data_IF_599337957633
#
_entry.id   IF_599337957633
#
_cell.length_a   1.000
_cell.length_b   1.000
_cell.length_c   1.000
_cell.angle_alpha   90.00
_cell.angle_beta   90.00
_cell.angle_gamma   90.00
#
_symmetry.space_group_name_H-M   'P 1'
#
loop_
_entity.id
_entity.type
_entity.pdbx_description
1 polymer ?
#
# COMPACT_ATOMS: atom_id res chain seq x y z
N UNK A 1 -33.14 -12.03 14.25
CA UNK A 1 -32.43 -11.51 12.98
C UNK A 1 -30.95 -12.49 13.72
N UNK A 2 -30.49 -13.67 13.03
CA UNK A 2 -29.24 -13.89 13.38
C UNK A 2 -28.10 -13.13 13.08
N UNK A 3 -27.33 -12.83 14.28
CA UNK A 3 -25.70 -12.33 14.15
C UNK A 3 -25.22 -13.46 13.96
N UNK A 4 -24.02 -13.09 12.76
CA UNK A 4 -22.67 -14.21 12.78
C UNK A 4 -21.77 -13.44 13.37
N UNK A 5 -21.63 -13.31 14.06
CA UNK A 5 -19.46 -13.13 14.92
C UNK A 5 -18.73 -14.62 14.16
N UNK A 6 -18.13 -13.70 13.71
CA UNK A 6 -16.76 -14.61 12.89
C UNK A 6 -16.01 -14.12 14.16
N UNK A 7 -15.66 -15.38 14.99
CA UNK A 7 -14.80 -15.44 16.50
C UNK A 7 -13.17 -15.23 15.59
N UNK A 8 -12.56 -14.43 15.93
CA UNK A 8 -11.28 -14.48 15.64
C UNK A 8 -10.77 -15.27 16.80
N UNK A 9 -10.38 -16.46 15.92
CA UNK A 9 -9.26 -17.44 16.95
C UNK A 9 -7.60 -16.66 17.19
N UNK A 10 -7.50 -16.51 19.04
CA UNK A 10 -6.76 -16.08 19.03
C UNK A 10 -5.89 -17.27 19.79
N UNK A 11 -4.70 -18.04 19.15
CA UNK A 11 -3.94 -18.84 19.05
C UNK A 11 -3.12 -17.86 20.30
N UNK A 12 -2.82 -17.90 21.48
CA UNK A 12 -1.93 -17.99 22.87
C UNK A 12 -1.22 -18.48 22.76
N UNK A 13 0.08 -18.31 21.71
CA UNK A 13 1.84 -19.04 22.44
C UNK A 13 1.64 -18.27 23.44
N UNK A 14 2.25 -18.78 24.56
CA UNK A 14 2.99 -18.64 25.85
C UNK A 14 4.86 -17.96 25.73
N UNK A 15 4.69 -16.81 25.52
CA UNK A 15 5.61 -16.41 26.16
C UNK A 15 6.87 -14.92 25.07
N UNK A 16 6.42 -14.81 23.90
CA UNK A 16 6.58 -13.64 23.08
C UNK A 16 5.11 -12.60 23.03
N UNK A 17 5.53 -11.02 22.95
CA UNK A 17 4.38 -10.61 22.47
C UNK A 17 3.92 -10.70 20.95
N UNK A 18 2.52 -11.35 21.12
CA UNK A 18 2.20 -11.40 19.49
C UNK A 18 2.21 -10.34 18.85
N UNK A 19 3.53 -10.19 17.80
CA UNK A 19 3.57 -9.28 16.95
C UNK A 19 2.37 -9.01 15.89
N UNK A 20 1.92 -8.03 16.02
CA UNK A 20 0.71 -7.32 15.28
C UNK A 20 1.06 -7.02 14.03
N UNK A 21 0.41 -7.15 12.77
CA UNK A 21 0.43 -7.14 11.31
C UNK A 21 -1.00 -6.82 10.65
N UNK A 22 -0.27 -5.47 10.07
CA UNK A 22 -1.24 -4.74 9.86
C UNK A 22 -1.03 -4.76 7.97
N UNK A 23 -1.97 -5.58 7.34
CA UNK A 23 -2.10 -6.19 6.00
C UNK A 23 -2.76 -5.03 5.04
N UNK A 24 -2.40 -3.65 4.26
CA UNK A 24 -3.18 -3.06 3.81
C UNK A 24 -2.77 -2.83 2.34
N UNK A 25 -3.76 -3.14 1.73
CA UNK A 25 -4.17 -3.58 -0.01
C UNK A 25 -4.16 -2.09 -0.69
N UNK A 26 -2.99 -1.76 -1.37
CA UNK A 26 -3.07 0.08 -2.05
C UNK A 26 -3.79 -0.06 -3.59
N UNK A 27 -4.99 0.58 -3.78
CA UNK A 27 -5.07 1.13 -5.56
C UNK A 27 -4.35 2.15 -5.81
N UNK A 28 -4.64 2.93 -6.76
CA UNK A 28 -3.95 4.07 -7.39
C UNK A 28 -3.94 5.49 -6.00
N UNK A 29 -2.41 5.87 -5.54
CA UNK A 29 -2.70 6.80 -4.47
C UNK A 29 -2.91 7.94 -5.25
N UNK A 30 -2.40 8.32 -6.26
CA UNK A 30 -2.74 9.43 -6.65
C UNK A 30 -4.31 9.87 -6.77
N UNK A 31 -5.08 8.87 -6.77
CA UNK A 31 -6.61 9.65 -6.52
C UNK A 31 -7.43 9.54 -5.47
N UNK A 32 -6.60 9.47 -4.46
CA UNK A 32 -6.64 9.55 -2.97
C UNK A 32 -6.76 11.08 -2.72
N UNK A 33 -8.13 11.32 -1.74
CA UNK A 33 -7.80 12.54 -1.00
C UNK A 33 -7.64 12.72 -0.10
N UNK A 34 -7.18 13.32 0.63
CA UNK A 34 -6.80 13.61 2.63
C UNK A 34 -8.42 13.78 3.31
N UNK A 35 -8.02 12.81 3.92
CA UNK A 35 -9.69 12.23 5.24
C UNK A 35 -9.67 11.92 6.21
N UNK A 36 -10.39 12.20 6.84
CA UNK A 36 -10.67 11.82 8.54
C UNK A 36 -11.19 10.41 8.94
N UNK A 37 -9.87 9.52 9.23
CA UNK A 37 -10.31 8.53 9.71
C UNK A 37 -10.52 8.22 10.81
N UNK A 38 -11.58 7.28 11.55
CA UNK A 38 -12.45 7.38 12.65
C UNK A 38 -11.79 5.60 13.05
N UNK A 39 -11.24 6.00 14.25
CA UNK A 39 -11.33 4.21 14.83
C UNK A 39 -12.53 3.84 15.95
N UNK A 40 -12.94 3.35 15.97
CA UNK A 40 -14.35 3.25 17.21
C UNK A 40 -13.52 2.14 18.21
N UNK A 41 -13.33 2.46 19.47
CA UNK A 41 -13.34 1.14 21.01
C UNK A 41 -13.78 1.64 21.70
N UNK A 42 -14.58 0.89 22.43
CA UNK A 42 -15.83 1.50 23.34
C UNK A 42 -14.63 2.25 24.33
N UNK A 43 -15.37 3.67 24.30
CA UNK A 43 -15.33 4.41 24.92
C UNK A 43 -13.77 5.86 24.60
N UNK A 44 -13.36 5.30 23.83
CA UNK A 44 -12.16 6.00 23.28
C UNK A 44 -12.51 6.31 21.25
N UNK A 45 -12.35 7.23 20.90
CA UNK A 45 -12.25 8.09 19.53
C UNK A 45 -11.22 8.94 19.55
N UNK A 46 -9.89 8.19 18.42
CA UNK A 46 -9.15 8.54 17.92
C UNK A 46 -9.22 8.71 16.17
N UNK A 47 -9.51 9.87 16.08
CA UNK A 47 -8.96 10.31 14.64
C UNK A 47 -7.84 11.00 14.39
N UNK A 48 -7.54 10.30 13.08
CA UNK A 48 -6.13 11.01 11.90
C UNK A 48 -6.69 10.94 10.86
N UNK A 49 -6.30 12.37 10.36
CA UNK A 49 -6.47 12.93 9.10
C UNK A 49 -5.26 11.95 8.08
N UNK A 50 -4.92 11.58 7.04
CA UNK A 50 -4.19 11.18 6.23
C UNK A 50 -5.27 10.62 5.01
N UNK A 51 -4.41 10.15 3.78
CA UNK A 51 -4.35 9.98 2.78
C UNK A 51 -4.94 8.86 2.53
N UNK A 52 -4.40 7.38 3.34
CA UNK A 52 -4.66 6.38 3.98
C UNK A 52 -5.28 5.56 5.27
N UNK A 53 -6.09 4.93 5.26
CA UNK A 53 -6.15 4.03 6.61
C UNK A 53 -5.38 3.40 7.22
N UNK A 54 -4.42 2.98 6.94
CA UNK A 54 -3.39 2.04 7.32
C UNK A 54 -2.46 3.52 8.61
N UNK A 55 -2.29 4.39 8.07
CA UNK A 55 -1.85 4.80 9.24
C UNK A 55 -2.24 5.23 10.41
N UNK A 56 -4.08 5.69 10.13
CA UNK A 56 -4.73 5.34 11.61
C UNK A 56 -4.62 4.36 12.18
N UNK A 57 -4.50 2.87 11.52
CA UNK A 57 -4.24 1.35 12.24
C UNK A 57 -3.01 1.25 12.55
N UNK A 58 -1.91 2.20 11.87
CA UNK A 58 -0.35 2.39 12.39
C UNK A 58 -0.32 2.59 13.82
N UNK A 59 -0.68 4.19 14.07
CA UNK A 59 -1.04 4.65 15.10
C UNK A 59 -1.45 4.12 16.35
N UNK A 60 -2.70 3.28 16.43
CA UNK A 60 -2.94 2.54 17.31
C UNK A 60 -1.72 1.34 17.47
N UNK A 61 -1.68 0.72 17.06
CA UNK A 61 -0.83 -0.83 16.66
C UNK A 61 0.56 -0.42 16.66
N UNK A 62 1.13 0.48 17.31
CA UNK A 62 2.26 1.04 17.24
C UNK A 62 3.89 0.16 16.77
N UNK A 63 3.89 -1.12 17.22
CA UNK A 63 4.47 -2.14 17.32
C UNK A 63 4.11 -3.29 16.06
N UNK A 64 2.93 -2.93 15.21
CA UNK A 64 2.43 -3.57 14.39
C UNK A 64 4.11 -4.11 13.07
N UNK A 65 3.80 -4.54 12.53
CA UNK A 65 4.62 -4.95 11.10
C UNK A 65 3.26 -4.31 10.11
N UNK A 66 3.66 -3.50 9.19
CA UNK A 66 2.93 -2.77 8.91
C UNK A 66 3.40 -3.62 7.13
N UNK A 67 2.36 -4.22 6.09
CA UNK A 67 2.84 -4.79 5.25
C UNK A 67 1.63 -3.80 4.39
N UNK A 68 1.97 -3.32 3.09
CA UNK A 68 1.42 -2.45 2.35
C UNK A 68 1.60 -3.62 0.72
N UNK A 69 0.33 -3.82 0.32
CA UNK A 69 0.19 -4.62 -1.03
C UNK A 69 -0.59 -3.85 -1.90
N UNK A 70 0.62 -3.50 -3.05
CA UNK A 70 0.08 -2.99 -3.92
C UNK A 70 0.36 -4.05 -5.52
N UNK A 71 0.32 -3.28 -6.70
CA UNK A 71 0.52 -4.21 -8.30
C UNK A 71 1.49 -3.31 -9.17
N UNK A 72 2.31 -4.45 -9.81
CA UNK A 72 3.02 -3.00 -10.27
C UNK A 72 2.49 -2.23 -11.75
N UNK A 73 0.91 -2.30 -11.94
CA UNK A 73 0.54 -1.49 -12.58
C UNK A 73 0.81 0.10 -11.62
N UNK A 74 0.92 0.40 -10.62
CA UNK A 74 1.46 1.46 -9.82
C UNK A 74 1.84 2.37 -10.65
N UNK A 75 2.81 1.53 -11.82
CA UNK A 75 4.55 2.25 -12.47
C UNK A 75 3.64 2.61 -13.41
N UNK A 76 2.12 2.31 -13.95
CA UNK A 76 1.70 3.10 -15.14
C UNK A 76 0.00 3.74 -15.05
N UNK A 77 1.04 4.92 -14.30
CA UNK A 77 0.42 5.97 -13.40
C UNK A 77 -0.38 6.80 -14.49
N UNK A 78 -1.29 7.57 -14.41
CA UNK A 78 -1.58 8.60 -15.47
C UNK A 78 -0.50 9.64 -15.24
N UNK A 79 -0.51 10.35 -15.99
CA UNK A 79 0.41 11.75 -16.19
C UNK A 79 -0.34 13.07 -15.37
N UNK A 80 0.22 13.57 -14.71
CA UNK A 80 -0.44 14.73 -13.54
C UNK A 80 -1.41 15.43 -14.69
N UNK A 81 -2.67 14.98 -13.85
CA UNK A 81 -3.51 16.04 -14.66
C UNK A 81 -3.37 17.12 -14.47
N UNK A 82 -3.35 18.48 -14.84
CA UNK A 82 -3.17 20.05 -14.26
C UNK A 82 -4.72 20.26 -14.45
N UNK A 83 -5.47 20.75 -13.42
CA UNK A 83 -6.88 21.30 -12.93
C UNK A 83 -7.85 20.70 -12.11
N UNK A 84 -7.32 19.29 -11.76
CA UNK A 84 -8.63 18.79 -10.81
C UNK A 84 -8.32 18.89 -9.10
N UNK A 85 -9.31 20.16 -9.13
CA UNK A 85 -10.03 20.56 -8.19
C UNK A 85 -9.03 20.99 -6.79
N UNK A 86 -9.07 21.37 -5.57
CA UNK A 86 -8.76 21.85 -4.58
C UNK A 86 -7.73 21.06 -3.78
N UNK A 87 -7.51 19.75 -3.61
CA UNK A 87 -7.52 19.24 -3.00
C UNK A 87 -6.73 18.05 -3.70
N UNK A 88 -5.29 17.58 -4.40
CA UNK A 88 -4.78 16.90 -4.75
C UNK A 88 -3.67 16.06 -3.79
N UNK A 89 -3.21 16.69 -2.86
CA UNK A 89 -2.64 16.41 -1.74
C UNK A 89 -1.89 15.60 -1.84
N UNK A 90 -3.08 14.18 -1.66
CA UNK A 90 -2.21 13.02 -2.02
C UNK A 90 -1.77 12.72 -2.93
N UNK A 91 -2.15 12.81 -4.78
CA UNK A 91 -1.34 12.88 -5.18
C UNK A 91 -0.04 13.84 -5.96
N UNK A 92 -0.37 14.93 -5.09
CA UNK A 92 0.90 15.85 -5.04
C UNK A 92 2.27 15.30 -4.58
N UNK A 93 2.23 14.25 -3.60
CA UNK A 93 2.87 13.32 -2.77
C UNK A 93 3.59 12.54 -3.79
N UNK A 94 2.30 11.63 -3.85
CA UNK A 94 2.77 10.51 -5.22
C UNK A 94 3.54 10.86 -6.44
N UNK A 95 2.97 12.44 -6.96
CA UNK A 95 3.63 12.21 -8.18
C UNK A 95 5.26 13.25 -8.02
N UNK A 96 5.50 13.81 -6.59
CA UNK A 96 7.04 14.44 -6.20
C UNK A 96 7.60 13.07 -5.84
N UNK A 97 7.17 11.65 -5.72
CA UNK A 97 8.07 10.96 -5.21
C UNK A 97 8.33 10.55 -6.57
N UNK A 98 7.72 10.24 -7.18
CA UNK A 98 8.17 9.57 -8.48
C UNK A 98 9.20 10.08 -9.30
N UNK A 99 9.01 11.40 -8.95
CA UNK A 99 9.67 12.57 -9.74
C UNK A 99 11.38 12.20 -9.34
N UNK A 100 10.87 12.61 -7.77
CA UNK A 100 12.49 12.39 -6.98
C UNK A 100 13.17 11.32 -7.70
N UNK A 101 12.33 10.04 -7.70
CA UNK A 101 12.75 8.57 -7.85
C UNK A 101 13.37 8.32 -8.98
N UNK A 102 13.05 9.82 -10.08
CA UNK A 102 13.16 9.25 -11.55
C UNK A 102 12.23 8.57 -12.15
N UNK A 103 11.16 7.99 -12.06
CA UNK A 103 10.43 7.14 -12.00
C UNK A 103 9.23 7.61 -13.01
N UNK A 104 9.16 7.05 -14.06
CA UNK A 104 7.97 7.49 -15.39
C UNK A 104 7.25 6.64 -15.67
N UNK A 105 6.13 6.86 -16.16
CA UNK A 105 5.10 5.99 -16.28
C UNK A 105 5.34 4.84 -17.32
N UNK A 106 4.79 3.69 -16.53
CA UNK A 106 5.64 2.28 -17.48
C UNK A 106 5.62 2.27 -18.82
N UNK A 107 3.73 3.21 -19.35
CA UNK A 107 3.81 3.26 -20.69
C UNK A 107 4.74 4.34 -21.33
N UNK A 108 5.43 5.26 -21.02
CA UNK A 108 6.64 5.76 -21.25
C UNK A 108 8.04 5.59 -21.16
N UNK A 109 8.15 4.71 -20.48
CA UNK A 109 9.48 4.02 -19.49
C UNK A 109 9.80 2.56 -19.85
N UNK A 110 9.08 1.88 -20.51
CA UNK A 110 9.12 0.06 -20.50
C UNK A 110 10.54 -0.48 -21.53
N UNK A 111 11.18 0.49 -21.94
CA UNK A 111 12.21 0.23 -22.52
C UNK A 111 13.12 0.28 -21.83
N UNK A 112 13.25 0.97 -20.60
CA UNK A 112 14.42 1.18 -19.42
C UNK A 112 14.72 -0.10 -18.81
N UNK A 113 13.67 -0.71 -18.37
CA UNK A 113 13.37 -2.32 -17.88
C UNK A 113 14.21 -3.30 -18.86
N UNK A 114 15.47 -3.72 -17.90
CA UNK A 114 16.08 -5.30 -18.86
C UNK A 114 15.45 -6.10 -18.07
N UNK A 115 14.44 -6.21 -16.82
CA UNK A 115 13.67 -7.35 -16.13
C UNK A 115 12.59 -7.06 -15.28
N UNK A 116 11.71 -8.03 -15.62
CA UNK A 116 10.68 -7.88 -14.56
C UNK A 116 10.77 -7.40 -13.13
N UNK A 117 12.31 -8.37 -12.73
CA UNK A 117 12.13 -7.62 -10.90
C UNK A 117 12.61 -6.28 -11.00
N UNK A 118 13.30 -5.74 -11.77
CA UNK A 118 13.10 -4.36 -12.04
C UNK A 118 12.13 -3.42 -11.61
N UNK A 119 11.43 -3.73 -12.52
CA UNK A 119 9.45 -2.76 -11.85
C UNK A 119 9.13 -3.16 -10.96
N UNK A 120 9.08 -4.39 -10.30
CA UNK A 120 8.47 -4.95 -9.04
C UNK A 120 9.52 -4.26 -7.80
N UNK A 121 11.05 -4.16 -8.08
CA UNK A 121 11.74 -3.02 -7.21
C UNK A 121 11.16 -1.81 -7.44
N UNK A 122 11.22 -0.75 -8.18
CA UNK A 122 10.78 0.61 -8.33
C UNK A 122 9.51 0.27 -8.01
N UNK A 123 8.37 -0.51 -8.50
CA UNK A 123 7.09 -0.24 -7.71
C UNK A 123 7.20 -0.09 -6.08
N UNK A 124 7.86 -1.45 -5.72
CA UNK A 124 8.44 -1.14 -4.06
C UNK A 124 8.60 -0.26 -3.46
N UNK A 125 9.43 0.61 -4.22
CA UNK A 125 10.29 2.05 -3.76
C UNK A 125 9.55 3.18 -3.57
N UNK A 126 8.36 3.14 -4.72
CA UNK A 126 7.59 3.98 -4.71
C UNK A 126 6.71 3.71 -4.11
N UNK A 127 5.87 2.52 -3.61
CA UNK A 127 4.79 2.62 -2.48
C UNK A 127 5.47 2.80 -1.06
N UNK A 128 7.17 2.46 -0.64
CA UNK A 128 7.48 3.00 0.53
C UNK A 128 8.07 4.24 0.91
N UNK A 129 7.91 4.95 -0.30
CA UNK A 129 8.81 6.11 -0.19
C UNK A 129 7.18 7.24 -0.20
N UNK A 130 6.08 7.18 -1.04
CA UNK A 130 4.82 7.60 -1.20
C UNK A 130 4.62 7.28 0.25
N UNK A 131 4.36 6.03 1.03
CA UNK A 131 3.83 5.88 1.88
C UNK A 131 5.05 6.84 3.53
N UNK A 132 6.28 6.51 3.00
CA UNK A 132 6.91 7.93 4.30
C UNK A 132 6.23 9.45 4.18
N UNK A 133 6.06 9.49 2.95
CA UNK A 133 5.57 10.95 2.67
C UNK A 133 4.30 11.01 3.29
N UNK A 134 3.28 10.40 3.09
CA UNK A 134 2.11 10.49 3.37
C UNK A 134 2.14 10.11 4.87
N UNK A 135 2.61 9.89 5.73
CA UNK A 135 2.79 9.61 7.44
C UNK A 135 2.41 11.13 7.70
N UNK A 136 1.10 11.49 8.66
CA UNK A 136 1.03 12.19 9.20
C UNK A 136 2.36 12.43 10.21
N UNK A 137 2.20 13.44 10.90
CA UNK A 137 3.77 14.01 11.58
C UNK A 137 3.68 13.34 12.80
N UNK A 138 4.63 12.57 13.27
CA UNK A 138 4.75 11.90 14.47
C UNK A 138 4.61 10.91 14.36
N UNK A 139 4.26 10.24 13.30
CA UNK A 139 4.07 8.26 13.01
C UNK A 139 5.33 8.09 11.71
N UNK A 140 5.65 7.03 12.18
CA UNK A 140 7.27 6.99 11.32
C UNK A 140 6.81 5.29 11.23
N UNK A 141 6.28 4.60 10.00
CA UNK A 141 6.43 3.48 9.69
C UNK A 141 7.66 2.36 9.59
N UNK A 142 7.83 2.49 10.83
CA UNK A 142 9.36 1.72 11.10
C UNK A 142 9.75 0.25 10.60
N UNK A 143 8.59 -0.28 10.90
CA UNK A 143 8.20 -1.59 10.30
C UNK A 143 7.72 -2.14 8.95
N UNK A 144 7.90 -1.08 7.79
CA UNK A 144 7.01 -1.27 6.57
C UNK A 144 7.65 -2.09 5.50
N UNK A 145 7.00 -3.39 4.83
CA UNK A 145 7.55 -3.32 3.95
C UNK A 145 6.35 -3.72 2.43
N UNK A 146 6.56 -3.74 1.47
CA UNK A 146 5.88 -3.80 0.09
C UNK A 146 6.01 -4.85 -0.49
N UNK A 147 4.18 -5.21 -0.84
CA UNK A 147 4.40 -6.60 -1.60
C UNK A 147 3.73 -6.14 -2.89
N UNK A 148 4.58 -6.40 -3.98
CA UNK A 148 4.08 -6.05 -5.42
C UNK A 148 3.16 -7.64 -6.37
N UNK A 149 2.15 -7.54 -6.68
CA UNK A 149 1.42 -8.50 -6.82
C UNK A 149 1.95 -7.91 -8.61
N UNK A 150 1.07 -8.91 -9.49
CA UNK A 150 1.23 -8.58 -10.44
C UNK A 150 -0.23 -8.03 -11.13
N UNK A 151 0.03 -7.36 -11.68
CA UNK A 151 -1.80 -6.98 -12.61
C UNK A 151 -1.87 -7.70 -13.67
N UNK A 152 -3.30 -7.31 -13.73
CA UNK A 152 -4.11 -8.17 -14.75
C UNK A 152 -5.12 -7.18 -16.05
N UNK A 153 -5.26 -7.02 -17.02
CA UNK A 153 -5.58 -6.19 -17.98
C UNK A 153 -4.99 -4.78 -18.38
N UNK A 154 -5.47 -3.81 -18.54
CA UNK A 154 -5.29 -2.44 -19.31
C UNK A 154 -5.76 -1.57 -18.34
N UNK A 155 -5.14 -1.32 -17.01
CA UNK A 155 -5.39 0.17 -16.09
C UNK A 155 -5.21 1.31 -16.80
N UNK A 156 -4.39 1.52 -17.45
CA UNK A 156 -4.12 2.78 -18.62
C UNK A 156 -3.77 2.25 -19.83
N UNK A 157 -2.14 2.46 -20.67
CA UNK A 157 -2.34 2.25 -21.81
C UNK A 157 -1.38 1.27 -21.69
N UNK A 158 -0.67 0.47 -20.74
CA UNK A 158 0.15 -0.91 -20.98
C UNK A 158 -0.84 -1.65 -20.72
N UNK A 159 -1.19 -2.95 -21.18
CA UNK A 159 -1.57 -4.16 -21.18
C UNK A 159 -1.00 -5.39 -20.11
N UNK A 160 -1.11 -5.84 -19.37
CA UNK A 160 -0.73 -6.49 -18.61
C UNK A 160 -1.37 -7.85 -18.71
N UNK A 161 -0.42 -8.89 -19.14
CA UNK A 161 -0.85 -10.02 -19.35
C UNK A 161 -0.65 -11.41 -18.24
N UNK A 162 -1.46 -12.26 -18.00
CA UNK A 162 -0.66 -13.48 -17.04
C UNK A 162 -2.15 -14.12 -16.71
N UNK A 163 -2.10 -15.33 -15.98
CA UNK A 163 -3.24 -16.15 -15.14
C UNK A 163 -4.14 -15.03 -13.81
N UNK A 164 -5.43 -15.62 -13.90
CA UNK A 164 -6.31 -15.33 -13.13
C UNK A 164 -5.82 -15.56 -12.01
N UNK A 165 -5.05 -16.33 -11.27
CA UNK A 165 -4.65 -16.65 -9.64
C UNK A 165 -3.45 -16.00 -9.37
N UNK A 166 -2.52 -15.56 -10.07
CA UNK A 166 -1.42 -15.49 -10.11
C UNK A 166 -1.04 -13.97 -9.29
N UNK A 167 -2.15 -13.13 -9.03
CA UNK A 167 -1.79 -12.27 -7.82
C UNK A 167 -2.11 -12.64 -6.79
N UNK A 168 -3.06 -13.84 -6.09
CA UNK A 168 -3.09 -14.63 -5.22
C UNK A 168 -2.04 -15.37 -4.97
N UNK A 169 -1.37 -15.85 -6.05
CA UNK A 169 -0.54 -17.00 -5.45
C UNK A 169 1.08 -16.29 -4.97
N UNK A 170 1.30 -15.07 -5.88
CA UNK A 170 2.56 -14.20 -5.67
C UNK A 170 2.52 -13.97 -4.22
N UNK A 171 1.03 -13.34 -4.06
CA UNK A 171 0.71 -12.55 -2.42
C UNK A 171 0.90 -14.13 -1.37
N UNK A 172 0.21 -14.84 -1.48
CA UNK A 172 0.28 -15.76 -0.50
C UNK A 172 1.89 -16.54 -0.52
N UNK A 173 3.15 -16.36 -1.49
CA UNK A 173 4.39 -16.66 -1.32
C UNK A 173 5.26 -15.71 -0.83
N UNK A 174 4.49 -14.63 -0.87
CA UNK A 174 5.67 -13.84 -0.19
C UNK A 174 5.17 -13.01 1.18
N UNK A 175 3.99 -13.35 1.37
CA UNK A 175 3.87 -13.23 2.98
C UNK A 175 4.15 -14.63 3.81
N UNK A 176 4.36 -15.71 2.59
CA UNK A 176 5.34 -16.65 3.60
C UNK A 176 6.44 -16.12 3.59
N UNK A 177 7.33 -15.91 3.19
CA UNK A 177 8.51 -15.20 3.37
C UNK A 177 8.38 -14.61 4.54
N UNK A 178 7.58 -13.31 4.78
CA UNK A 178 7.94 -12.43 5.44
C UNK A 178 7.59 -13.01 6.90
N UNK A 179 6.69 -13.97 6.90
CA UNK A 179 6.09 -14.66 8.28
C UNK A 179 7.11 -15.51 8.95
N UNK A 180 8.40 -15.89 7.90
CA UNK A 180 9.46 -17.05 8.44
C UNK A 180 9.83 -16.76 9.01
N UNK A 181 10.70 -15.49 8.87
CA UNK A 181 11.75 -14.58 9.13
C UNK A 181 11.49 -13.76 10.58
#
# INVERSE_FOLDING_TARGET
MKFMTISGMTMSNHGSKDQELIIATWGAPWVWRKTKYVLHEEGVSESVESCSSVFALAKKHENAKVIIVGADSLLDYEQRQNGRGEDQFCGDIFYDVADKLKIEPLSKSMEKYSSYEEIILDAKKLISETAKRMSPEGLTLNNMEAIIMPMLGKPSEVTFNGGPRDPFSVLLFELFKITKD
#
